data_IF_956942866151
#
_entry.id   IF_956942866151
#
_cell.length_a   1.000
_cell.length_b   1.000
_cell.length_c   1.000
_cell.angle_alpha   90.00
_cell.angle_beta   90.00
_cell.angle_gamma   90.00
#
_symmetry.space_group_name_H-M   'P 1'
#
loop_
_entity.id
_entity.type
_entity.pdbx_description
1 polymer ?
#
# COMPACT_ATOMS: atom_id res chain seq x y z
N UNK A 1 -2.32 15.83 1.29
CA UNK A 1 -1.66 14.12 1.02
C UNK A 1 -3.32 13.37 1.06
N UNK A 2 -4.06 13.86 2.37
CA UNK A 2 -5.03 12.68 2.74
C UNK A 2 -6.06 11.92 1.47
N UNK A 3 -6.18 12.91 0.13
CA UNK A 3 -6.72 12.64 -0.58
C UNK A 3 -6.34 11.81 -1.72
N UNK A 4 -5.11 11.90 -2.22
CA UNK A 4 -4.29 11.07 -2.83
C UNK A 4 -4.02 10.08 -2.83
N UNK A 5 -3.45 9.25 -1.44
CA UNK A 5 -4.06 7.95 -0.97
C UNK A 5 -4.98 7.42 -1.07
N UNK A 6 -6.17 7.58 -1.09
CA UNK A 6 -8.04 7.11 -1.36
C UNK A 6 -8.09 7.16 -2.69
N UNK A 7 -7.59 7.92 -3.73
CA UNK A 7 -8.13 8.23 -4.99
C UNK A 7 -7.35 7.12 -5.77
N UNK A 8 -6.05 6.71 -5.51
CA UNK A 8 -4.70 5.88 -6.04
C UNK A 8 -5.41 4.74 -5.53
N UNK A 9 -6.23 4.18 -4.25
CA UNK A 9 -6.81 2.91 -3.63
C UNK A 9 -8.23 2.66 -4.29
N UNK A 10 -8.56 3.73 -4.55
CA UNK A 10 -10.18 3.76 -5.31
C UNK A 10 -9.79 3.44 -6.56
N UNK A 11 -8.75 3.74 -7.56
CA UNK A 11 -8.53 3.23 -8.69
C UNK A 11 -7.98 1.64 -8.71
N UNK A 12 -7.22 1.24 -7.89
CA UNK A 12 -6.57 0.32 -7.78
C UNK A 12 -7.52 -1.06 -7.45
N UNK A 13 -9.01 -0.76 -6.45
CA UNK A 13 -9.80 -1.76 -6.43
C UNK A 13 -11.14 -1.07 -7.62
N UNK A 14 -11.47 -0.54 -8.36
CA UNK A 14 -12.13 -0.32 -9.51
C UNK A 14 -11.32 -1.14 -10.69
N UNK A 15 -10.08 -1.14 -10.67
CA UNK A 15 -9.03 -1.91 -11.81
C UNK A 15 -9.41 -3.48 -11.39
N UNK A 16 -8.99 -3.98 -10.09
CA UNK A 16 -9.46 -5.28 -9.67
C UNK A 16 -10.85 -5.87 -10.19
N UNK A 17 -11.82 -5.28 -9.38
CA UNK A 17 -12.74 -5.57 -9.94
C UNK A 17 -13.06 -5.42 -11.07
N UNK A 18 -12.71 -4.49 -12.25
CA UNK A 18 -13.30 -4.56 -13.69
C UNK A 18 -12.40 -5.98 -14.47
N UNK A 19 -11.08 -6.07 -14.23
CA UNK A 19 -10.25 -7.25 -14.43
C UNK A 19 -10.98 -8.54 -13.94
N UNK A 20 -11.47 -8.71 -12.57
CA UNK A 20 -11.97 -10.09 -11.92
C UNK A 20 -13.38 -10.41 -12.78
N UNK A 21 -13.79 -9.41 -12.98
CA UNK A 21 -15.26 -9.58 -13.77
C UNK A 21 -15.05 -9.87 -15.10
N UNK A 22 -14.30 -9.80 -16.33
CA UNK A 22 -13.80 -9.59 -17.58
C UNK A 22 -13.37 -10.88 -17.39
N UNK A 23 -12.69 -11.51 -16.74
CA UNK A 23 -11.66 -12.17 -16.36
C UNK A 23 -12.96 -13.78 -15.92
N UNK A 24 -13.95 -13.82 -15.08
CA UNK A 24 -15.20 -14.46 -14.79
C UNK A 24 -15.75 -14.82 -15.94
N UNK A 25 -16.06 -13.84 -16.49
CA UNK A 25 -17.40 -13.92 -18.20
C UNK A 25 -16.39 -14.41 -19.14
N UNK A 26 -15.05 -14.29 -19.27
CA UNK A 26 -14.28 -15.16 -20.43
C UNK A 26 -14.57 -16.72 -19.70
N UNK A 27 -14.05 -16.82 -18.74
CA UNK A 27 -14.48 -18.54 -17.92
C UNK A 27 -15.75 -19.20 -18.35
N UNK A 28 -16.16 -18.61 -17.76
CA UNK A 28 -17.99 -18.33 -17.51
C UNK A 28 -18.61 -18.75 -19.47
N UNK A 29 -18.09 -18.20 -20.11
CA UNK A 29 -18.49 -18.13 -21.36
C UNK A 29 -17.61 -19.41 -22.64
N UNK A 30 -16.55 -19.67 -21.72
CA UNK A 30 -15.85 -20.94 -22.25
C UNK A 30 -16.48 -22.22 -21.54
N UNK A 31 -17.03 -22.08 -20.24
CA UNK A 31 -17.27 -23.39 -19.38
C UNK A 31 -19.40 -23.67 -20.24
N UNK A 32 -19.78 -22.56 -21.07
CA UNK A 32 -21.26 -22.35 -21.09
C UNK A 32 -22.22 -22.14 -20.29
N UNK A 33 -21.96 -22.00 -19.08
CA UNK A 33 -22.70 -21.20 -18.02
C UNK A 33 -23.41 -20.31 -18.66
N UNK A 34 -23.61 -19.29 -19.50
CA UNK A 34 -24.49 -18.83 -19.73
C UNK A 34 -25.46 -19.20 -20.45
N UNK A 35 -25.73 -20.30 -20.69
CA UNK A 35 -26.72 -20.93 -21.50
C UNK A 35 -28.00 -20.85 -20.71
N UNK A 36 -27.92 -21.31 -19.72
CA UNK A 36 -29.06 -21.66 -18.72
C UNK A 36 -29.96 -19.86 -18.54
N UNK A 37 -28.85 -19.19 -17.50
CA UNK A 37 -29.89 -17.95 -16.88
C UNK A 37 -28.69 -16.96 -17.41
N UNK A 38 -28.36 -16.29 -18.30
CA UNK A 38 -28.00 -15.15 -17.92
C UNK A 38 -27.86 -13.93 -17.32
N UNK A 39 -29.30 -13.94 -16.65
CA UNK A 39 -29.48 -12.61 -15.64
C UNK A 39 -28.85 -13.13 -14.48
N UNK A 40 -29.35 -14.52 -14.19
CA UNK A 40 -28.39 -14.81 -13.03
C UNK A 40 -27.23 -15.06 -12.94
N UNK A 41 -26.33 -15.59 -14.03
CA UNK A 41 -24.96 -15.27 -14.66
C UNK A 41 -24.23 -14.34 -14.14
N UNK A 42 -24.90 -13.31 -14.88
CA UNK A 42 -23.91 -12.03 -14.78
C UNK A 42 -24.50 -11.30 -13.20
N UNK A 43 -25.05 -11.67 -12.46
CA UNK A 43 -25.36 -11.19 -11.28
C UNK A 43 -24.23 -12.27 -10.17
N UNK A 44 -24.36 -12.95 -10.39
CA UNK A 44 -23.23 -14.20 -9.62
C UNK A 44 -21.78 -13.26 -9.94
N UNK A 45 -21.76 -12.82 -11.26
CA UNK A 45 -20.28 -12.49 -11.33
C UNK A 45 -20.12 -10.94 -10.74
N UNK A 46 -21.30 -10.41 -10.85
CA UNK A 46 -20.89 -9.04 -10.28
C UNK A 46 -20.82 -9.26 -8.85
N UNK A 47 -21.63 -9.92 -8.30
CA UNK A 47 -21.30 -9.92 -6.50
C UNK A 47 -20.58 -11.09 -5.92
N UNK A 48 -19.96 -12.02 -6.91
CA UNK A 48 -18.65 -12.42 -6.42
C UNK A 48 -17.33 -11.34 -7.04
N UNK A 49 -17.40 -10.62 -8.15
CA UNK A 49 -16.25 -9.54 -8.22
C UNK A 49 -16.71 -8.55 -6.56
N UNK A 50 -18.36 -8.36 -6.87
CA UNK A 50 -18.11 -7.31 -5.27
C UNK A 50 -17.04 -7.29 -4.16
N UNK A 51 -17.12 -9.01 -4.10
CA UNK A 51 -16.93 -9.61 -2.52
C UNK A 51 -15.24 -9.71 -2.67
N UNK A 52 -14.97 -9.88 -3.60
CA UNK A 52 -13.69 -9.90 -3.89
C UNK A 52 -12.99 -8.97 -4.05
N UNK A 53 -13.66 -7.40 -4.92
CA UNK A 53 -13.00 -6.57 -4.55
C UNK A 53 -13.27 -5.87 -3.02
N UNK A 54 -13.89 -6.24 -2.33
CA UNK A 54 -13.72 -5.67 -1.33
C UNK A 54 -12.51 -6.36 -0.06
N UNK A 55 -12.61 -7.85 -0.08
CA UNK A 55 -11.56 -8.26 0.50
C UNK A 55 -10.23 -7.86 0.19
N UNK A 56 -10.09 -7.58 -1.20
CA UNK A 56 -8.54 -7.26 -1.92
C UNK A 56 -8.58 -5.57 -1.33
N UNK A 57 -8.87 -4.72 -0.85
CA UNK A 57 -9.43 -3.62 -0.25
C UNK A 57 -9.20 -3.38 0.79
N UNK A 58 -9.64 -4.42 1.65
CA UNK A 58 -9.14 -4.34 3.05
C UNK A 58 -8.13 -5.08 3.62
N UNK A 59 -7.73 -6.39 2.72
CA UNK A 59 -5.78 -6.76 2.35
C UNK A 59 -5.50 -5.54 2.17
N UNK A 60 -4.79 -4.56 1.56
CA UNK A 60 -4.45 -3.67 1.25
C UNK A 60 -4.16 -2.67 1.85
N UNK A 61 -5.70 -2.38 2.87
CA UNK A 61 -5.63 -1.52 4.32
C UNK A 61 -4.53 -1.91 5.15
N UNK A 62 -4.70 -3.14 5.46
CA UNK A 62 -4.02 -3.71 6.24
C UNK A 62 -2.68 -3.77 6.43
N UNK A 63 -2.32 -4.07 4.92
CA UNK A 63 -1.13 -4.53 4.71
C UNK A 63 -0.30 -3.67 4.23
N UNK A 64 -0.81 -1.97 4.05
CA UNK A 64 -0.05 -0.74 3.51
C UNK A 64 -0.47 0.03 5.00
N UNK A 65 -1.07 0.03 5.99
CA UNK A 65 -1.62 0.45 6.90
C UNK A 65 -0.03 1.50 7.50
N UNK A 66 -0.35 2.54 7.81
CA UNK A 66 0.78 3.53 8.45
C UNK A 66 0.52 4.06 9.27
N UNK A 67 1.47 4.13 10.09
CA UNK A 67 1.95 4.72 11.81
C UNK A 67 2.63 5.77 11.58
N UNK A 68 2.49 6.31 13.16
CA UNK A 68 3.57 7.15 13.01
C UNK A 68 4.34 6.63 14.49
N UNK A 69 5.62 6.68 14.12
CA UNK A 69 6.69 6.36 15.43
C UNK A 69 7.55 7.17 15.90
N UNK A 70 7.88 7.48 17.05
CA UNK A 70 8.77 8.51 18.06
C UNK A 70 9.37 7.66 18.24
N UNK A 71 11.08 7.73 17.99
CA UNK A 71 12.10 7.28 18.56
C UNK A 71 12.92 8.46 18.94
N UNK A 72 13.52 8.45 19.96
CA UNK A 72 13.76 9.53 20.76
C UNK A 72 15.63 9.70 20.53
N UNK A 73 15.80 10.82 20.75
CA UNK A 73 17.01 11.23 19.75
C UNK A 73 18.29 10.22 20.41
N UNK A 74 18.51 10.53 21.92
CA UNK A 74 19.33 10.10 22.39
C UNK A 74 19.57 7.82 22.39
N UNK A 75 18.25 7.23 21.60
CA UNK A 75 18.60 6.06 21.55
C UNK A 75 19.06 5.28 19.97
N UNK A 76 19.18 6.57 18.83
CA UNK A 76 20.03 6.20 17.52
C UNK A 76 20.57 8.25 17.32
N UNK A 77 21.30 7.54 16.71
CA UNK A 77 21.86 8.41 16.09
C UNK A 77 21.13 8.99 14.59
N UNK A 78 21.60 10.59 13.96
CA UNK A 78 21.06 10.27 13.12
C UNK A 78 21.58 9.09 11.29
N UNK A 79 22.70 9.05 11.77
CA UNK A 79 23.77 7.58 10.78
C UNK A 79 23.05 6.54 10.83
N UNK A 80 23.07 6.03 12.26
CA UNK A 80 22.66 4.72 12.58
C UNK A 80 21.04 4.88 11.73
N UNK A 81 20.58 5.67 11.88
CA UNK A 81 18.51 5.59 11.60
C UNK A 81 18.58 5.56 10.04
N UNK A 82 19.82 6.56 9.15
CA UNK A 82 20.28 6.17 8.25
C UNK A 82 20.22 4.57 7.47
N UNK A 83 21.21 4.30 7.90
CA UNK A 83 22.07 3.00 7.97
C UNK A 83 20.48 1.89 7.99
N UNK A 84 20.26 1.64 9.22
CA UNK A 84 18.45 0.94 9.50
C UNK A 84 18.09 1.04 8.05
N UNK A 85 17.16 2.45 7.99
CA UNK A 85 16.16 2.37 7.01
C UNK A 85 16.94 1.85 5.63
N UNK A 86 17.89 2.12 5.15
CA UNK A 86 18.68 1.33 3.84
C UNK A 86 18.48 -0.16 4.29
N UNK A 87 19.33 -0.59 5.29
CA UNK A 87 18.79 -2.35 5.46
C UNK A 87 17.34 -2.39 5.21
N UNK A 88 16.80 -1.85 5.59
CA UNK A 88 15.25 -2.28 5.48
C UNK A 88 14.30 -2.23 4.17
N UNK A 89 15.36 -1.49 2.83
CA UNK A 89 15.38 -0.92 1.79
C UNK A 89 14.62 0.31 0.96
N UNK A 90 14.97 1.28 2.46
CA UNK A 90 14.79 2.57 1.82
C UNK A 90 15.77 2.98 1.94
N UNK A 91 16.03 4.10 0.43
CA UNK A 91 17.17 5.25 0.49
C UNK A 91 16.49 6.48 0.66
N UNK A 92 17.60 7.41 1.01
CA UNK A 92 17.34 8.80 1.02
C UNK A 92 16.86 9.63 0.03
N UNK A 93 16.06 10.22 -0.59
CA UNK A 93 15.91 10.98 -1.22
C UNK A 93 16.62 12.66 -1.77
N UNK A 94 17.09 12.56 -2.30
CA UNK A 94 17.98 14.03 -2.89
C UNK A 94 17.46 15.18 -2.53
N UNK A 95 15.75 15.23 -2.95
CA UNK A 95 14.75 16.14 -2.27
C UNK A 95 14.67 16.66 -0.62
N UNK A 96 15.63 17.88 -0.68
CA UNK A 96 15.37 18.34 0.50
C UNK A 96 13.79 18.98 1.13
N UNK A 97 12.85 18.66 1.49
CA UNK A 97 11.53 19.38 2.14
C UNK A 97 12.75 20.38 3.45
N UNK A 98 11.96 20.92 3.95
CA UNK A 98 12.51 22.12 4.27
C UNK A 98 13.03 21.67 5.99
N UNK A 99 12.33 20.39 6.34
CA UNK A 99 12.57 20.20 7.75
C UNK A 99 12.04 18.92 7.77
N UNK A 100 11.94 17.61 6.50
CA UNK A 100 11.54 16.23 6.45
C UNK A 100 12.56 15.92 5.72
N UNK A 101 13.03 14.87 6.14
CA UNK A 101 13.94 13.52 4.98
C UNK A 101 12.84 12.97 4.87
N UNK A 102 13.43 12.53 3.54
CA UNK A 102 11.86 11.58 2.55
C UNK A 102 13.08 10.19 2.53
N UNK A 103 12.40 9.46 2.65
CA UNK A 103 12.96 8.03 2.25
C UNK A 103 12.17 7.30 1.27
N UNK A 104 12.39 6.46 -0.10
CA UNK A 104 12.03 5.73 -0.95
C UNK A 104 11.89 4.46 -0.42
N UNK A 105 11.10 3.61 -1.23
CA UNK A 105 11.61 2.16 -1.55
C UNK A 105 12.03 1.17 -2.47
N UNK A 106 12.83 1.05 -2.22
CA UNK A 106 13.90 0.13 -2.69
C UNK A 106 13.93 -0.91 -3.49
N UNK A 107 12.71 -2.01 -4.15
CA UNK A 107 12.72 -3.25 -4.98
C UNK A 107 13.98 -4.00 -4.80
N UNK A 108 14.41 -5.17 -4.39
CA UNK A 108 13.28 -5.88 -4.19
C UNK A 108 12.83 -5.89 -2.49
N UNK A 109 13.78 -5.60 -1.89
CA UNK A 109 13.63 -5.10 -0.25
C UNK A 109 12.58 -4.41 0.63
N UNK A 110 12.00 -3.35 -0.34
CA UNK A 110 11.08 -3.00 0.22
C UNK A 110 9.90 -2.54 -1.09
N UNK A 111 8.83 -2.82 -1.03
CA UNK A 111 7.67 -3.45 -1.96
C UNK A 111 7.50 -1.57 -2.36
N UNK A 112 7.26 -1.43 -3.63
CA UNK A 112 7.21 -0.40 -4.61
C UNK A 112 6.12 0.44 -3.63
N UNK A 113 5.26 -0.41 -2.99
CA UNK A 113 3.71 -0.06 -2.81
C UNK A 113 3.55 0.26 -1.22
N UNK A 114 4.42 0.10 -0.51
CA UNK A 114 4.95 0.35 0.68
C UNK A 114 4.55 1.87 0.98
N UNK A 115 5.35 2.67 0.20
CA UNK A 115 5.09 4.12 0.04
C UNK A 115 6.36 4.75 0.68
N UNK A 116 6.41 6.18 0.61
CA UNK A 116 7.14 6.73 1.42
C UNK A 116 7.79 6.88 2.95
N UNK A 117 8.62 6.84 3.69
CA UNK A 117 8.93 7.36 4.95
C UNK A 117 9.42 8.35 5.18
N UNK A 118 8.79 9.56 5.73
CA UNK A 118 9.07 10.63 6.06
C UNK A 118 9.41 11.19 7.63
N UNK A 119 10.48 11.23 7.87
CA UNK A 119 11.41 11.35 8.63
C UNK A 119 11.84 13.03 9.18
N UNK A 120 11.21 13.66 10.42
CA UNK A 120 10.99 14.84 10.96
C UNK A 120 11.92 14.98 12.17
N UNK A 121 12.49 15.44 12.74
CA UNK A 121 13.34 15.77 13.42
C UNK A 121 12.69 17.08 14.55
N UNK A 122 12.24 16.58 16.02
CA UNK A 122 11.78 17.43 17.04
C UNK A 122 13.04 17.84 18.00
N UNK A 123 13.03 18.14 18.66
CA UNK A 123 14.20 18.68 20.13
C UNK A 123 14.52 17.12 20.64
N UNK A 124 12.87 16.79 21.08
CA UNK A 124 13.61 15.45 21.19
C UNK A 124 13.33 14.27 20.98
N UNK A 125 12.70 14.19 20.01
CA UNK A 125 12.37 12.85 19.29
C UNK A 125 12.50 13.10 17.49
N UNK A 126 12.72 11.52 17.41
CA UNK A 126 12.69 11.55 15.53
C UNK A 126 11.21 10.92 15.32
N UNK A 127 10.41 11.78 14.27
CA UNK A 127 8.81 11.48 14.03
C UNK A 127 8.98 10.71 13.02
N UNK A 128 8.69 9.43 12.65
CA UNK A 128 8.61 8.39 11.50
C UNK A 128 7.01 8.39 10.65
N UNK A 129 6.94 8.89 9.92
CA UNK A 129 5.50 8.29 9.18
C UNK A 129 5.75 7.53 8.26
N UNK A 130 5.32 6.22 8.06
CA UNK A 130 5.49 5.04 7.39
C UNK A 130 4.85 3.99 7.15
N UNK A 131 4.90 2.86 6.59
CA UNK A 131 4.21 1.58 6.62
C UNK A 131 4.94 0.84 7.90
N UNK A 132 3.85 0.83 8.25
CA UNK A 132 3.68 -0.36 9.75
C UNK A 132 4.64 -1.40 9.87
N UNK A 133 4.85 -2.02 8.78
CA UNK A 133 5.98 -3.09 8.81
C UNK A 133 6.97 -3.29 8.76
N UNK A 134 7.25 -2.01 8.29
CA UNK A 134 8.70 -1.58 8.05
C UNK A 134 9.25 -0.86 9.29
N UNK A 135 8.01 0.14 9.93
CA UNK A 135 8.45 0.90 11.26
C UNK A 135 8.67 -0.07 12.52
N UNK A 136 8.03 -0.94 12.48
CA UNK A 136 8.45 -1.85 13.96
C UNK A 136 9.51 -2.23 13.82
N UNK A 137 10.38 -1.97 12.49
CA UNK A 137 11.60 -2.81 12.62
C UNK A 137 12.48 -2.16 13.11
N UNK A 138 12.75 -1.11 13.11
CA UNK A 138 13.24 0.03 13.96
C UNK A 138 13.61 0.33 15.21
#
# INVERSE_FOLDING_TARGET
MRYYSLLRFLKLSLYFFLMYTLLTAVWYGITGKFKEDTAATITEILVTAALFSLLFSVTIVIWYRREERRIPLKSITAKELDKKLETIGFTRTQHKEKHTRIYKPVPPKAAALAGRIFVQQSANFYHLHGPTRYLTKL
#
